data_IF_127703195367
#
_entry.id   IF_127703195367
#
_cell.length_a   1.000
_cell.length_b   1.000
_cell.length_c   1.000
_cell.angle_alpha   90.00
_cell.angle_beta   90.00
_cell.angle_gamma   90.00
#
_symmetry.space_group_name_H-M   'P 1'
#
loop_
_entity.id
_entity.type
_entity.pdbx_description
1 polymer ?
#
# COMPACT_ATOMS: atom_id res chain seq x y z
N UNK A 1 -28.62 -13.18 -1.02
CA UNK A 1 -28.17 -13.92 -1.06
C UNK A 1 -27.55 -14.58 0.53
N UNK A 2 -27.60 -15.40 0.96
CA UNK A 2 -26.89 -16.03 2.32
C UNK A 2 -25.29 -15.61 1.92
N UNK A 3 -24.56 -15.02 3.09
CA UNK A 3 -23.24 -14.64 3.01
C UNK A 3 -22.23 -15.74 3.26
N UNK A 4 -21.26 -16.22 2.19
CA UNK A 4 -20.14 -16.72 2.66
C UNK A 4 -19.58 -16.51 3.91
N UNK A 5 -19.30 -17.93 4.34
CA UNK A 5 -18.88 -18.30 5.45
C UNK A 5 -17.79 -19.65 5.81
N UNK A 6 -16.56 -19.29 6.00
CA UNK A 6 -15.19 -19.87 6.20
C UNK A 6 -14.72 -19.56 7.62
N UNK A 7 -13.90 -20.80 8.06
CA UNK A 7 -13.53 -20.96 8.80
C UNK A 7 -12.04 -21.09 8.50
N UNK A 8 -11.17 -19.96 8.68
CA UNK A 8 -9.47 -19.86 8.86
C UNK A 8 -8.92 -20.74 9.84
N UNK A 9 -8.17 -22.02 9.51
CA UNK A 9 -6.83 -22.29 10.64
C UNK A 9 -5.77 -22.14 9.87
N UNK A 10 -4.84 -21.79 11.38
CA UNK A 10 -3.10 -21.66 11.12
C UNK A 10 -2.66 -22.19 12.46
N UNK A 11 -1.95 -23.58 11.73
CA UNK A 11 -1.29 -24.02 12.84
C UNK A 11 0.47 -24.23 12.85
N UNK A 12 0.56 -23.51 13.97
CA UNK A 12 2.60 -23.75 14.22
C UNK A 12 3.00 -25.49 14.55
N UNK A 13 3.70 -26.31 14.05
CA UNK A 13 4.35 -27.37 14.72
C UNK A 13 5.92 -26.46 14.57
N UNK A 14 6.48 -27.48 15.82
CA UNK A 14 8.15 -27.52 16.19
C UNK A 14 8.94 -28.65 15.30
N UNK A 15 9.76 -28.73 14.83
CA UNK A 15 10.76 -30.13 14.24
C UNK A 15 11.93 -29.89 14.70
N UNK A 16 12.53 -30.31 15.63
CA UNK A 16 13.97 -30.39 15.59
C UNK A 16 14.19 -28.62 16.35
N UNK A 17 13.62 -28.02 16.99
CA UNK A 17 13.52 -26.67 16.98
C UNK A 17 13.18 -25.51 16.10
N UNK A 18 12.74 -26.00 14.67
CA UNK A 18 12.65 -25.55 13.74
C UNK A 18 10.65 -25.20 13.47
N UNK A 19 10.35 -24.25 13.26
CA UNK A 19 8.88 -23.72 13.01
C UNK A 19 8.21 -23.99 11.71
N UNK A 20 6.90 -24.79 11.28
CA UNK A 20 6.49 -24.84 10.24
C UNK A 20 5.16 -24.53 10.29
N UNK A 21 4.54 -23.61 9.20
CA UNK A 21 3.24 -23.38 9.43
C UNK A 21 2.63 -23.39 7.87
N UNK A 22 1.84 -24.19 8.80
CA UNK A 22 0.28 -24.43 8.10
C UNK A 22 -0.83 -23.32 8.07
N UNK A 23 -1.33 -23.37 7.15
CA UNK A 23 -2.46 -22.53 7.08
C UNK A 23 -3.47 -23.69 6.48
N UNK A 24 -5.13 -23.36 6.22
CA UNK A 24 -5.92 -23.80 5.71
C UNK A 24 -7.64 -23.31 5.46
N UNK A 25 -8.11 -23.54 4.90
CA UNK A 25 -9.54 -22.89 5.23
C UNK A 25 -10.71 -23.61 4.80
N UNK A 26 -11.34 -24.06 5.47
CA UNK A 26 -13.36 -24.56 5.92
C UNK A 26 -13.91 -24.04 5.40
N UNK A 27 -14.98 -24.14 4.68
CA UNK A 27 -15.90 -23.29 4.05
C UNK A 27 -16.79 -23.75 4.70
N UNK A 28 -18.15 -22.95 5.83
CA UNK A 28 -18.97 -23.47 6.16
C UNK A 28 -20.39 -23.31 5.99
N UNK A 29 -20.54 -22.22 4.69
CA UNK A 29 -21.44 -21.74 3.76
C UNK A 29 -20.93 -21.26 2.65
N UNK A 30 -20.95 -22.06 1.57
CA UNK A 30 -20.65 -21.29 0.21
C UNK A 30 -21.55 -19.95 -0.31
N UNK A 31 -22.55 -19.62 0.59
CA UNK A 31 -23.12 -18.21 0.12
C UNK A 31 -23.35 -17.85 -0.93
N UNK A 32 -23.16 -16.84 -1.11
CA UNK A 32 -23.07 -16.02 -2.91
C UNK A 32 -22.24 -16.14 -3.52
N UNK A 33 -20.91 -17.28 -3.67
CA UNK A 33 -20.34 -17.44 -4.28
C UNK A 33 -20.82 -18.55 -5.30
N UNK A 34 -21.98 -19.54 -4.06
CA UNK A 34 -22.22 -20.57 -5.45
C UNK A 34 -22.63 -20.47 -7.04
N UNK A 35 -22.70 -19.13 -6.73
CA UNK A 35 -24.01 -18.55 -7.66
C UNK A 35 -22.87 -17.81 -8.93
N UNK A 36 -21.70 -17.08 -8.40
CA UNK A 36 -20.68 -16.89 -9.16
C UNK A 36 -19.15 -17.67 -9.44
N UNK A 37 -19.33 -18.76 -8.68
CA UNK A 37 -18.38 -19.48 -9.60
C UNK A 37 -18.78 -20.68 -9.59
N UNK A 38 -18.20 -21.40 -11.18
CA UNK A 38 -18.30 -22.82 -11.62
C UNK A 38 -17.02 -23.15 -11.26
N UNK A 39 -16.23 -22.71 -10.38
CA UNK A 39 -15.18 -23.08 -10.03
C UNK A 39 -15.74 -24.48 -8.85
N UNK A 40 -14.76 -25.24 -9.73
CA UNK A 40 -14.44 -26.67 -8.33
C UNK A 40 -14.28 -26.48 -7.17
N UNK A 41 -14.26 -26.95 -6.15
CA UNK A 41 -14.11 -26.95 -4.72
C UNK A 41 -12.39 -26.15 -4.95
N UNK A 42 -12.17 -24.85 -3.77
CA UNK A 42 -11.28 -24.31 -3.97
C UNK A 42 -10.03 -25.41 -3.32
N UNK A 43 -9.35 -26.13 -3.78
CA UNK A 43 -8.25 -27.10 -3.65
C UNK A 43 -7.02 -26.21 -2.11
N UNK A 44 -8.47 -25.10 -1.63
CA UNK A 44 -7.71 -24.80 -0.47
C UNK A 44 -7.15 -25.81 0.62
N UNK A 45 -6.57 -26.40 1.05
CA UNK A 45 -5.69 -27.75 1.41
C UNK A 45 -6.80 -27.53 3.34
N UNK A 46 -7.40 -28.36 3.47
CA UNK A 46 -8.50 -28.23 4.47
C UNK A 46 -7.06 -28.91 5.55
N UNK A 47 -6.58 -28.23 7.27
CA UNK A 47 -5.97 -29.05 7.84
C UNK A 47 -6.97 -30.01 9.18
N UNK A 48 -6.23 -30.91 9.01
CA UNK A 48 -6.52 -31.89 9.99
C UNK A 48 -7.10 -30.81 11.41
N UNK A 49 -8.59 -31.30 11.84
CA UNK A 49 -8.70 -30.85 12.99
C UNK A 49 -7.84 -31.06 14.33
N UNK A 50 -6.82 -29.76 14.82
CA UNK A 50 -5.72 -29.78 15.80
C UNK A 50 -6.25 -29.65 17.17
N UNK A 51 -5.40 -29.76 18.22
CA UNK A 51 -5.36 -29.02 19.61
C UNK A 51 -4.01 -28.94 19.35
N UNK A 52 -4.13 -27.72 20.68
CA UNK A 52 -2.88 -27.36 21.35
C UNK A 52 -1.89 -28.50 21.82
N UNK A 53 -0.87 -28.29 21.31
CA UNK A 53 -0.10 -29.52 22.14
C UNK A 53 -0.07 -31.01 21.68
N UNK A 54 -1.04 -31.37 20.44
CA UNK A 54 -0.84 -32.51 19.83
C UNK A 54 0.45 -32.48 19.54
N UNK A 55 0.95 -34.35 19.23
CA UNK A 55 1.78 -34.85 18.82
C UNK A 55 1.78 -34.80 16.94
N UNK A 56 2.29 -34.63 16.41
CA UNK A 56 2.07 -34.87 14.88
C UNK A 56 3.74 -36.13 14.74
N UNK A 57 3.36 -36.55 13.53
CA UNK A 57 4.46 -37.24 12.82
C UNK A 57 4.69 -36.81 11.55
N UNK A 58 6.02 -36.47 11.23
CA UNK A 58 6.62 -35.90 10.20
C UNK A 58 6.98 -36.96 9.01
N UNK A 59 5.97 -37.70 8.18
CA UNK A 59 6.11 -38.40 7.36
C UNK A 59 6.90 -38.13 6.07
N UNK A 60 7.23 -37.03 5.61
CA UNK A 60 8.08 -36.34 4.03
C UNK A 60 8.35 -34.89 4.62
N UNK A 61 9.55 -34.28 3.90
CA UNK A 61 9.85 -33.36 3.80
C UNK A 61 10.65 -32.88 2.57
N UNK A 62 10.31 -31.82 1.98
CA UNK A 62 10.40 -31.22 1.05
C UNK A 62 11.20 -30.05 0.92
N UNK A 63 12.68 -29.69 0.10
CA UNK A 63 13.15 -28.66 0.06
C UNK A 63 12.85 -28.22 -1.31
N UNK A 64 12.04 -27.47 -1.17
CA UNK A 64 11.51 -26.21 -2.15
C UNK A 64 12.56 -25.20 -2.70
N UNK A 65 13.48 -24.99 -3.71
CA UNK A 65 14.28 -23.53 -3.38
C UNK A 65 13.28 -22.69 -4.57
N UNK A 66 13.06 -22.12 -3.88
CA UNK A 66 12.23 -20.48 -4.79
C UNK A 66 13.36 -19.26 -5.00
N UNK A 67 12.85 -18.75 -6.16
CA UNK A 67 13.38 -17.28 -6.50
C UNK A 67 12.61 -16.14 -6.07
N UNK A 68 12.91 -15.14 -5.19
CA UNK A 68 12.49 -14.04 -4.80
C UNK A 68 11.96 -13.05 -6.03
N UNK A 69 10.98 -12.94 -6.53
CA UNK A 69 10.53 -11.96 -7.51
C UNK A 69 10.26 -10.52 -7.13
N UNK A 70 10.88 -9.69 -7.99
CA UNK A 70 10.80 -8.37 -7.56
C UNK A 70 9.02 -7.91 -7.47
N UNK A 71 8.92 -6.85 -6.50
CA UNK A 71 7.40 -6.64 -6.63
C UNK A 71 6.87 -5.99 -7.99
N UNK A 72 5.76 -6.39 -8.29
CA UNK A 72 4.97 -6.12 -9.62
C UNK A 72 5.01 -4.46 -9.84
N UNK A 73 5.18 -4.18 -10.59
CA UNK A 73 5.50 -2.44 -11.59
C UNK A 73 3.97 -1.77 -11.14
N UNK A 74 3.83 -1.10 -11.02
CA UNK A 74 2.26 -0.19 -11.15
C UNK A 74 1.49 -0.09 -12.12
N UNK A 75 0.09 -0.16 -11.79
CA UNK A 75 -0.97 -0.30 -13.02
C UNK A 75 -1.67 1.63 -12.69
N UNK A 76 -2.33 2.16 -13.53
CA UNK A 76 -3.04 3.64 -13.56
C UNK A 76 -4.06 2.70 -11.92
N UNK A 77 -4.62 1.93 -11.63
CA UNK A 77 -5.38 1.69 -10.40
C UNK A 77 -4.30 1.23 -9.99
N UNK A 78 -3.34 0.45 -9.72
CA UNK A 78 -2.25 -0.18 -7.90
C UNK A 78 -1.50 1.40 -7.80
N UNK A 79 -1.35 2.34 -8.78
CA UNK A 79 -0.95 3.48 -8.24
C UNK A 79 -2.28 4.66 -7.89
N UNK A 80 -3.02 4.50 -8.38
CA UNK A 80 -4.01 5.34 -7.17
C UNK A 80 -4.35 4.70 -6.03
N UNK A 81 -4.78 3.06 -5.68
CA UNK A 81 -4.10 2.51 -4.43
C UNK A 81 -3.03 2.92 -3.62
N UNK A 82 -1.64 2.94 -4.30
CA UNK A 82 -0.69 3.53 -3.60
C UNK A 82 -0.93 5.11 -3.17
N UNK A 83 -0.86 5.64 -3.98
CA UNK A 83 -1.34 7.17 -3.69
C UNK A 83 -2.52 7.49 -2.47
N UNK A 84 -3.09 6.71 -2.26
CA UNK A 84 -4.06 6.60 -0.83
C UNK A 84 -4.14 6.20 0.42
N UNK A 85 -2.81 4.96 -0.02
CA UNK A 85 -2.25 4.01 1.19
C UNK A 85 -0.59 4.70 1.41
N UNK A 86 -0.30 5.75 0.69
CA UNK A 86 0.91 5.84 0.83
C UNK A 86 1.58 6.25 2.30
N UNK A 87 1.07 6.13 2.98
CA UNK A 87 1.36 5.62 4.20
C UNK A 87 2.43 4.35 4.44
N UNK A 88 2.02 3.57 3.61
CA UNK A 88 2.81 2.21 3.18
C UNK A 88 4.14 2.57 3.07
N UNK A 89 4.58 3.14 2.78
CA UNK A 89 5.67 3.64 1.53
C UNK A 89 6.75 4.39 2.95
N UNK A 90 5.92 5.23 4.06
CA UNK A 90 6.70 5.99 4.88
C UNK A 90 7.49 5.38 5.69
N UNK A 91 8.08 5.24 6.41
CA UNK A 91 9.26 4.27 7.77
C UNK A 91 8.88 5.38 8.93
N UNK A 92 8.74 6.65 8.79
CA UNK A 92 8.52 7.32 10.25
C UNK A 92 7.31 7.43 10.51
N UNK A 93 7.53 6.50 12.04
CA UNK A 93 6.09 6.04 12.66
C UNK A 93 4.97 6.97 12.81
N UNK A 94 6.04 8.50 12.90
CA UNK A 94 4.39 9.37 13.16
C UNK A 94 4.44 9.96 11.97
N UNK A 95 4.82 10.28 11.00
CA UNK A 95 4.44 10.64 9.58
C UNK A 95 3.08 9.36 9.00
N UNK A 96 3.86 8.26 8.81
CA UNK A 96 2.97 7.10 8.88
C UNK A 96 1.24 6.91 9.56
N UNK A 97 1.32 7.78 11.11
CA UNK A 97 -0.11 7.91 11.38
C UNK A 97 -0.31 8.99 10.97
N UNK A 98 -0.07 10.20 10.75
CA UNK A 98 -0.45 11.08 10.15
C UNK A 98 -1.50 10.57 8.65
N UNK A 99 -0.52 10.09 8.00
CA UNK A 99 -0.62 10.16 6.48
C UNK A 99 -1.74 8.76 6.45
N UNK A 100 -2.07 8.17 7.31
CA UNK A 100 -3.19 6.82 7.71
C UNK A 100 -4.44 7.59 8.07
N UNK A 101 -4.18 8.73 8.71
CA UNK A 101 -5.38 9.52 9.27
C UNK A 101 -5.99 10.55 8.38
N UNK A 102 -5.37 11.16 6.97
CA UNK A 102 -5.68 11.94 5.69
C UNK A 102 -5.97 10.59 4.34
N UNK A 103 -6.39 11.62 3.29
CA UNK A 103 -6.58 10.72 2.21
C UNK A 103 -5.37 10.35 1.52
N UNK A 104 -4.32 10.56 2.35
CA UNK A 104 -2.64 10.14 1.36
C UNK A 104 -2.93 11.73 0.44
N UNK A 105 -2.23 10.94 -0.64
CA UNK A 105 -1.59 11.71 -1.81
C UNK A 105 -3.08 12.17 -2.71
N UNK A 106 -3.24 13.35 -2.90
CA UNK A 106 -4.30 14.12 -3.88
C UNK A 106 -5.92 13.22 -3.40
N UNK A 107 -6.77 13.49 -3.69
CA UNK A 107 -8.52 13.26 -3.42
C UNK A 107 -9.11 12.47 -4.65
N UNK A 108 -9.76 11.47 -4.12
CA UNK A 108 -10.05 10.75 -5.19
C UNK A 108 -10.67 11.12 -6.64
N UNK A 109 -10.66 12.38 -6.67
CA UNK A 109 -11.28 12.79 -7.66
C UNK A 109 -10.02 13.81 -8.68
N UNK A 110 -8.39 14.42 -8.19
CA UNK A 110 -7.86 14.42 -8.82
C UNK A 110 -6.64 13.50 -8.85
N UNK A 111 -6.47 12.49 -8.56
CA UNK A 111 -5.28 11.32 -8.86
C UNK A 111 -5.18 10.46 -10.08
N UNK A 112 -6.21 10.12 -10.84
CA UNK A 112 -6.37 9.93 -11.90
C UNK A 112 -5.83 11.46 -13.29
N UNK A 113 -6.54 12.45 -12.68
CA UNK A 113 -5.82 13.88 -13.64
C UNK A 113 -4.15 13.73 -13.31
N UNK A 114 -3.85 13.99 -11.90
CA UNK A 114 -2.03 13.62 -12.14
C UNK A 114 -1.72 12.74 -12.24
N UNK A 115 -2.20 11.47 -12.86
CA UNK A 115 -1.11 10.30 -13.26
C UNK A 115 -1.40 10.86 -14.56
N UNK A 116 -2.33 11.40 -15.52
CA UNK A 116 -2.04 11.41 -16.84
C UNK A 116 -1.65 12.94 -17.17
N UNK A 117 -1.68 13.81 -16.03
CA UNK A 117 -0.35 14.89 -16.50
C UNK A 117 0.48 14.63 -16.00
N UNK A 118 1.43 13.41 -15.28
CA UNK A 118 2.66 12.83 -15.14
C UNK A 118 2.77 12.16 -16.46
N UNK A 119 2.42 11.82 -17.35
CA UNK A 119 1.99 10.54 -18.48
C UNK A 119 2.62 12.01 -19.64
N UNK A 120 1.35 12.86 -19.75
CA UNK A 120 1.59 13.96 -20.84
C UNK A 120 2.89 15.30 -21.03
N UNK A 121 3.18 14.78 -19.70
CA UNK A 121 4.35 15.59 -19.51
C UNK A 121 6.06 14.26 -19.93
N UNK A 122 5.29 13.36 -19.98
CA UNK A 122 6.95 12.10 -19.99
C UNK A 122 7.25 11.64 -18.68
N UNK A 123 6.75 12.43 -17.40
CA UNK A 123 7.76 11.69 -15.85
C UNK A 123 7.41 10.43 -15.78
N UNK A 124 5.99 10.06 -16.52
CA UNK A 124 5.97 8.55 -16.48
C UNK A 124 6.20 8.20 -17.65
N UNK A 125 5.98 7.01 -18.42
CA UNK A 125 6.06 6.31 -19.36
C UNK A 125 4.76 4.94 -18.98
N UNK A 126 4.44 4.57 -20.08
CA UNK A 126 3.50 3.18 -19.82
C UNK A 126 4.28 2.32 -20.50
N UNK A 127 4.27 0.87 -19.73
CA UNK A 127 5.46 -0.29 -19.88
C UNK A 127 4.27 -1.62 -20.20
N UNK A 128 4.49 -2.12 -21.63
CA UNK A 128 3.29 -3.13 -21.75
C UNK A 128 2.10 -2.40 -21.75
N UNK A 129 0.92 -3.57 -21.44
CA UNK A 129 0.09 -3.83 -22.03
C UNK A 129 -1.00 -2.56 -20.65
N UNK A 130 -0.66 -2.70 -19.55
CA UNK A 130 -1.12 -1.74 -18.18
C UNK A 130 0.19 -0.95 -17.77
N UNK A 131 1.34 -1.63 -17.55
CA UNK A 131 2.73 -0.88 -16.79
C UNK A 131 2.47 0.18 -16.15
N UNK A 132 3.28 1.16 -15.40
CA UNK A 132 3.69 2.66 -15.41
C UNK A 132 4.98 2.67 -14.88
N UNK A 133 6.32 3.24 -15.75
CA UNK A 133 7.43 3.35 -15.02
C UNK A 133 7.64 4.23 -14.75
N UNK A 134 8.21 5.28 -14.21
CA UNK A 134 8.88 6.42 -14.25
C UNK A 134 9.94 6.50 -15.28
N UNK A 135 10.53 7.90 -16.29
CA UNK A 135 10.66 8.09 -17.01
C UNK A 135 12.50 8.24 -16.65
N UNK A 136 12.94 8.28 -17.33
CA UNK A 136 14.55 9.15 -17.27
C UNK A 136 14.55 10.68 -17.04
N UNK A 137 13.70 11.40 -17.58
CA UNK A 137 13.87 13.09 -17.24
C UNK A 137 12.37 12.92 -15.73
N UNK A 138 11.38 11.96 -15.34
CA UNK A 138 11.09 12.40 -14.60
C UNK A 138 12.16 11.66 -13.10
N UNK A 139 12.57 10.82 -13.43
CA UNK A 139 14.13 10.36 -12.41
C UNK A 139 14.79 11.86 -11.77
N UNK A 140 15.15 11.98 -12.72
CA UNK A 140 16.23 13.31 -13.26
C UNK A 140 15.57 14.61 -12.17
N UNK A 141 13.99 14.77 -12.61
CA UNK A 141 13.42 15.95 -11.66
C UNK A 141 13.32 15.56 -10.61
N UNK A 142 13.16 14.69 -9.99
CA UNK A 142 12.95 14.01 -8.70
C UNK A 142 14.70 14.40 -7.96
N UNK A 143 15.59 13.94 -8.72
CA UNK A 143 16.81 14.20 -8.10
C UNK A 143 17.17 15.55 -7.95
N UNK A 144 16.92 16.56 -9.03
CA UNK A 144 17.21 17.81 -8.71
C UNK A 144 16.49 18.64 -7.75
N UNK A 145 15.03 17.92 -7.01
CA UNK A 145 14.26 18.97 -6.52
C UNK A 145 14.95 18.65 -4.97
N UNK A 146 14.53 19.81 -3.86
CA UNK A 146 15.14 19.54 -2.41
C UNK A 146 14.15 18.22 -1.82
N UNK A 147 14.61 17.34 -0.79
CA UNK A 147 13.99 16.65 -0.16
C UNK A 147 12.46 17.10 0.32
N UNK A 148 12.33 18.60 1.08
CA UNK A 148 11.17 18.75 1.23
C UNK A 148 10.25 18.77 0.16
N UNK A 149 10.08 19.10 -1.44
CA UNK A 149 9.27 18.58 -2.20
C UNK A 149 8.87 17.35 -2.57
N UNK A 150 9.78 16.29 -2.55
CA UNK A 150 9.67 15.01 -2.98
C UNK A 150 9.15 13.98 -1.53
N UNK A 151 9.04 14.41 -0.22
CA UNK A 151 8.68 13.70 0.80
C UNK A 151 7.06 13.58 1.02
N UNK A 152 6.42 12.73 0.64
CA UNK A 152 5.41 12.28 1.45
C UNK A 152 4.62 13.44 2.75
N UNK A 153 5.37 13.42 3.58
CA UNK A 153 5.41 13.83 4.75
C UNK A 153 4.96 14.92 5.41
N UNK A 154 5.51 16.08 4.16
CA UNK A 154 5.09 16.95 4.17
C UNK A 154 3.52 17.26 3.56
N UNK A 155 2.73 16.69 2.97
CA UNK A 155 1.33 16.78 2.62
C UNK A 155 0.92 16.23 3.75
N UNK A 156 1.39 15.32 4.82
CA UNK A 156 0.67 15.07 5.74
C UNK A 156 0.74 16.17 6.34
N UNK A 157 1.73 17.03 6.73
CA UNK A 157 1.95 18.19 7.76
C UNK A 157 0.93 19.41 7.41
N UNK A 158 0.73 19.22 6.08
CA UNK A 158 -0.06 20.73 5.61
C UNK A 158 -1.62 20.15 5.74
N UNK A 159 -1.87 18.78 5.60
CA UNK A 159 -2.63 18.49 6.49
C UNK A 159 -3.79 18.60 7.47
N UNK A 160 -2.38 18.34 8.48
CA UNK A 160 -2.37 19.00 9.88
C UNK A 160 -2.81 20.51 9.91
N UNK A 161 -2.22 21.76 9.10
CA UNK A 161 -2.41 22.38 9.43
C UNK A 161 -3.65 23.28 8.59
N UNK A 162 -4.42 22.81 7.83
CA UNK A 162 -5.65 22.91 7.36
C UNK A 162 -6.61 22.23 8.22
N UNK A 163 -6.70 21.26 8.79
CA UNK A 163 -7.44 20.69 10.06
C UNK A 163 -7.69 22.11 11.13
N UNK A 164 -5.83 22.26 11.69
CA UNK A 164 -5.82 23.22 12.89
C UNK A 164 -6.76 24.68 12.42
N UNK A 165 -6.71 25.11 11.03
CA UNK A 165 -7.68 26.16 10.82
C UNK A 165 -8.96 25.92 11.03
N UNK A 166 -9.17 24.86 10.48
CA UNK A 166 -10.92 24.34 10.80
C UNK A 166 -11.49 24.16 12.26
N UNK A 167 -10.26 23.90 12.83
CA UNK A 167 -11.02 23.80 14.19
C UNK A 167 -10.86 25.37 14.75
N UNK A 168 -10.14 26.17 14.53
CA UNK A 168 -9.84 27.45 14.93
C UNK A 168 -8.49 27.80 16.09
N UNK A 169 -7.73 26.68 15.49
CA UNK A 169 -6.38 26.63 16.43
C UNK A 169 -5.25 27.45 15.67
N UNK A 170 -5.32 27.70 14.22
CA UNK A 170 -4.58 28.11 13.82
C UNK A 170 -5.31 29.28 12.36
N UNK A 171 -4.48 30.74 11.98
CA UNK A 171 -5.51 31.03 11.07
C UNK A 171 -5.15 30.93 9.78
N UNK A 172 -5.59 31.44 8.77
CA UNK A 172 -5.69 31.11 7.45
C UNK A 172 -4.75 31.96 6.98
N UNK A 173 -4.04 33.56 7.15
CA UNK A 173 -3.27 34.31 7.49
C UNK A 173 -1.64 33.60 8.08
N UNK A 174 -1.76 33.04 9.08
CA UNK A 174 -0.56 32.18 9.54
C UNK A 174 0.36 31.45 8.52
N UNK A 175 -0.85 30.29 8.21
CA UNK A 175 -0.99 29.70 7.22
C UNK A 175 0.16 29.88 5.94
N UNK A 176 -1.03 30.37 5.37
CA UNK A 176 -0.33 31.05 3.89
C UNK A 176 0.97 31.91 4.18
N UNK A 177 1.34 32.69 5.12
CA UNK A 177 2.50 33.44 5.78
C UNK A 177 3.85 32.55 5.69
N UNK A 178 3.45 31.21 6.20
CA UNK A 178 4.69 30.14 6.49
C UNK A 178 4.80 29.66 5.00
N UNK A 179 3.20 29.10 4.11
CA UNK A 179 3.74 28.60 2.76
C UNK A 179 4.61 29.59 2.01
N UNK A 180 4.15 31.02 2.05
CA UNK A 180 4.99 32.10 1.13
C UNK A 180 6.51 31.79 1.79
N UNK A 181 6.93 31.60 2.74
CA UNK A 181 8.14 31.69 2.96
C UNK A 181 9.02 30.19 2.73
N UNK A 182 8.23 29.52 3.13
CA UNK A 182 8.85 28.03 2.43
C UNK A 182 9.01 28.29 0.91
N UNK A 183 8.08 28.90 0.39
CA UNK A 183 8.12 28.71 -1.03
C UNK A 183 9.58 29.37 -1.90
N UNK A 184 9.40 30.80 -0.95
CA UNK A 184 10.43 31.76 -0.97
C UNK A 184 12.14 30.86 -0.59
N UNK A 185 11.98 30.72 -0.01
CA UNK A 185 13.38 29.37 0.59
C UNK A 185 13.89 28.27 -0.63
N UNK A 186 12.86 27.33 -1.32
CA UNK A 186 12.70 26.82 -2.31
C UNK A 186 13.30 27.42 -3.62
N UNK A 187 12.57 28.56 -3.85
CA UNK A 187 13.06 29.08 -4.93
C UNK A 187 14.90 29.71 -4.64
N UNK A 188 14.92 30.23 -3.54
CA UNK A 188 16.59 31.18 -3.60
C UNK A 188 17.32 29.66 -3.84
N UNK A 189 17.14 28.61 -2.82
CA UNK A 189 18.05 27.33 -3.02
C UNK A 189 17.84 26.78 -4.51
N UNK A 190 17.09 27.12 -5.40
CA UNK A 190 17.08 26.34 -6.71
C UNK A 190 17.79 27.30 -8.11
N UNK A 191 18.02 28.70 -7.37
CA UNK A 191 19.12 29.27 -8.03
C UNK A 191 20.86 29.20 -7.99
#
# INVERSE_FOLDING_TARGET
>A
FPAYKYQSVSASVEVDGQAFEASGLTIINPGWKSVVSDTEADDSASLPVLAINDTVTVSAGEVVSKRTTPPAGFTDGSLISAMSGVHKFVTDPAIKKRLRDTSGIGTEATRADTIETLLKRGFVQRQGKNGLVSSQLGKSLIAALPNGLTDPGVTALWEDQLAAIERGDVTAETFLAQQSQSIAGHVEKAR
#
